data_IF_723392556637
#
_entry.id   IF_723392556637
#
_cell.length_a   1.000
_cell.length_b   1.000
_cell.length_c   1.000
_cell.angle_alpha   90.00
_cell.angle_beta   90.00
_cell.angle_gamma   90.00
#
_symmetry.space_group_name_H-M   'P 1'
#
loop_
_entity.id
_entity.type
_entity.pdbx_description
1 polymer ?
#
# COMPACT_ATOMS: atom_id res chain seq x y z
N UNK A 1 55.98 39.96 -6.78
CA UNK A 1 54.99 39.45 -6.15
C UNK A 1 53.68 37.96 -6.71
N UNK A 2 53.75 36.89 -5.52
CA UNK A 2 53.22 36.10 -6.02
C UNK A 2 51.90 35.35 -5.49
N UNK A 3 50.86 35.52 -6.28
CA UNK A 3 49.64 35.29 -5.60
C UNK A 3 49.77 33.73 -5.68
N UNK A 4 49.05 33.38 -4.63
CA UNK A 4 48.30 32.00 -4.31
C UNK A 4 47.01 31.81 -4.26
N UNK A 5 46.70 30.78 -5.56
CA UNK A 5 45.35 31.07 -5.49
C UNK A 5 44.75 29.25 -4.52
N UNK A 6 44.36 29.85 -3.34
CA UNK A 6 43.59 28.38 -2.59
C UNK A 6 42.48 28.07 -3.04
N UNK A 7 42.54 26.51 -3.68
CA UNK A 7 41.57 26.40 -4.46
C UNK A 7 40.76 25.75 -3.13
N UNK A 8 39.44 26.24 -2.66
CA UNK A 8 38.55 25.66 -1.71
C UNK A 8 37.79 24.04 -2.75
N UNK A 9 37.88 22.93 -2.23
CA UNK A 9 37.24 22.12 -2.19
C UNK A 9 36.03 22.05 -1.54
N UNK A 10 35.12 22.21 -2.29
CA UNK A 10 33.67 21.59 -1.22
C UNK A 10 33.40 20.14 -1.92
N UNK A 11 33.45 19.41 -0.56
CA UNK A 11 33.24 18.07 -0.76
C UNK A 11 31.49 18.10 -0.62
N UNK A 12 31.13 17.48 -2.12
CA UNK A 12 29.74 17.31 -1.82
C UNK A 12 29.65 15.77 -1.39
N UNK A 13 29.23 15.69 -0.32
CA UNK A 13 28.60 14.45 0.50
C UNK A 13 26.72 14.46 0.54
N UNK A 14 26.37 14.06 -0.50
CA UNK A 14 24.96 13.73 -0.17
C UNK A 14 24.56 12.55 -1.56
N UNK A 15 23.89 11.82 -1.41
CA UNK A 15 23.24 10.96 -0.55
C UNK A 15 22.72 9.88 -0.23
N UNK A 16 23.53 9.52 1.32
CA UNK A 16 23.42 8.41 2.18
C UNK A 16 22.03 8.62 2.72
N UNK A 17 21.11 9.55 3.05
CA UNK A 17 19.93 9.33 4.08
C UNK A 17 18.82 9.14 3.14
N UNK A 18 18.43 8.98 1.60
CA UNK A 18 17.41 8.25 0.87
C UNK A 18 17.10 6.95 0.90
N UNK A 19 18.42 6.37 0.88
CA UNK A 19 18.16 4.37 0.27
C UNK A 19 17.83 4.29 2.16
N UNK A 20 18.19 4.60 3.50
CA UNK A 20 17.28 4.16 4.29
C UNK A 20 15.97 4.00 4.57
N UNK A 21 15.61 5.02 4.25
CA UNK A 21 13.91 5.01 4.22
C UNK A 21 13.21 3.97 3.42
N UNK A 22 14.09 3.34 2.35
CA UNK A 22 13.41 2.39 1.46
C UNK A 22 13.46 0.67 2.00
N UNK A 23 14.73 1.39 2.81
CA UNK A 23 14.56 -0.59 3.31
C UNK A 23 13.75 -0.89 4.28
N UNK A 24 12.79 0.22 5.25
CA UNK A 24 12.32 -0.45 6.46
C UNK A 24 10.49 -0.61 6.31
N UNK A 25 10.45 -0.17 5.12
CA UNK A 25 8.57 -0.09 4.44
C UNK A 25 8.06 -1.52 4.04
N UNK A 26 7.58 -1.77 5.14
CA UNK A 26 6.33 -3.45 5.33
C UNK A 26 5.36 -2.66 4.75
N UNK A 27 4.75 -2.97 3.08
CA UNK A 27 3.86 -2.73 2.84
C UNK A 27 3.11 -4.02 2.84
N UNK A 28 3.08 -4.83 3.13
CA UNK A 28 2.34 -6.37 3.31
C UNK A 28 1.89 -5.93 4.81
N UNK A 29 2.75 -5.53 5.87
CA UNK A 29 2.14 -5.01 7.35
C UNK A 29 1.08 -3.81 6.87
N UNK A 30 0.97 -2.39 6.34
CA UNK A 30 0.52 -1.90 5.83
C UNK A 30 -0.84 -2.24 5.62
N UNK A 31 -0.68 -3.02 4.74
CA UNK A 31 -1.72 -3.44 4.05
C UNK A 31 -2.79 -4.62 4.74
N UNK A 32 -2.18 -5.31 5.44
CA UNK A 32 -2.97 -6.03 6.83
C UNK A 32 -3.71 -4.90 7.79
N UNK A 33 -3.55 -4.18 8.08
CA UNK A 33 -3.37 -2.88 9.14
C UNK A 33 -4.95 -2.31 8.48
N UNK A 34 -4.90 -2.08 7.34
CA UNK A 34 -5.60 -1.25 6.86
C UNK A 34 -7.13 -2.80 6.68
N UNK A 35 -7.06 -3.78 6.15
CA UNK A 35 -8.14 -4.77 5.89
C UNK A 35 -8.60 -5.07 7.40
N UNK A 36 -7.55 -5.70 8.31
CA UNK A 36 -8.14 -5.89 9.31
C UNK A 36 -8.91 -4.73 10.38
N UNK A 37 -8.90 -3.52 10.15
CA UNK A 37 -9.69 -2.28 10.53
C UNK A 37 -10.82 -2.20 9.80
N UNK A 38 -11.01 -2.84 8.17
CA UNK A 38 -12.25 -2.75 7.28
C UNK A 38 -12.98 -3.98 7.76
N UNK A 39 -12.41 -5.38 7.86
CA UNK A 39 -13.31 -5.96 8.95
C UNK A 39 -13.66 -5.93 9.93
N UNK A 40 -13.08 -5.24 10.58
CA UNK A 40 -13.78 -4.96 12.54
C UNK A 40 -14.86 -3.68 11.97
N UNK A 41 -14.95 -3.78 11.05
CA UNK A 41 -15.69 -1.96 10.59
C UNK A 41 -15.58 -0.89 10.80
N UNK A 42 -14.04 -0.89 11.52
CA UNK A 42 -13.68 0.80 11.80
C UNK A 42 -13.17 1.14 10.35
N UNK A 43 -13.96 1.95 9.98
CA UNK A 43 -13.81 2.35 8.36
C UNK A 43 -13.10 3.44 8.71
N UNK A 44 -13.10 4.57 9.88
CA UNK A 44 -11.91 5.15 10.32
C UNK A 44 -10.73 5.09 10.53
N UNK A 45 -10.35 4.43 11.06
CA UNK A 45 -8.68 3.99 11.52
C UNK A 45 -8.59 3.24 9.77
N UNK A 46 -9.29 2.69 9.15
CA UNK A 46 -8.54 1.78 7.71
C UNK A 46 -8.38 3.31 6.96
N UNK A 47 -9.33 4.14 6.90
CA UNK A 47 -9.64 5.40 5.80
C UNK A 47 -7.99 6.56 6.56
N UNK A 48 -7.92 6.59 7.65
CA UNK A 48 -6.91 7.11 8.35
C UNK A 48 -5.50 6.93 8.21
N UNK A 49 -5.27 5.11 7.98
CA UNK A 49 -4.06 4.72 7.72
C UNK A 49 -3.72 4.55 6.18
N UNK A 50 -4.92 4.45 5.59
CA UNK A 50 -4.64 4.52 3.93
C UNK A 50 -4.33 6.43 3.52
N UNK A 51 -5.15 7.23 4.22
CA UNK A 51 -4.73 8.60 3.77
C UNK A 51 -3.54 8.91 4.09
N UNK A 52 -2.69 8.27 5.37
CA UNK A 52 -1.23 8.50 5.48
C UNK A 52 -0.09 8.15 4.69
N UNK A 53 -0.43 6.75 3.62
CA UNK A 53 -0.05 6.46 2.95
C UNK A 53 -0.09 7.07 1.49
N UNK A 54 -1.33 7.88 1.20
CA UNK A 54 -1.45 8.43 0.05
C UNK A 54 -1.40 10.16 0.25
N UNK A 55 -0.19 10.37 -0.79
CA UNK A 55 0.03 11.74 -1.07
C UNK A 55 -0.65 12.56 -0.94
N UNK A 56 -2.10 12.47 -1.62
CA UNK A 56 -3.32 13.24 -2.34
C UNK A 56 -4.65 12.92 -1.71
N UNK A 57 -4.67 12.03 -1.18
CA UNK A 57 -5.77 11.35 -0.71
C UNK A 57 -6.56 11.54 0.10
N UNK A 58 -7.64 12.47 0.49
CA UNK A 58 -8.29 12.88 1.56
C UNK A 58 -8.92 11.46 2.18
N UNK A 59 -8.78 11.22 3.68
CA UNK A 59 -9.15 10.17 4.65
C UNK A 59 -10.74 10.57 4.08
N UNK A 60 -11.89 11.12 3.86
CA UNK A 60 -13.17 11.16 3.81
C UNK A 60 -13.53 10.71 2.43
N UNK A 61 -12.73 10.61 1.52
CA UNK A 61 -12.70 10.13 -0.01
C UNK A 61 -12.60 8.66 0.19
N UNK A 62 -11.61 8.12 0.66
CA UNK A 62 -10.99 6.55 1.41
C UNK A 62 -12.59 6.13 2.40
N UNK A 63 -13.01 7.04 2.98
CA UNK A 63 -14.30 6.39 3.81
C UNK A 63 -15.22 5.98 2.68
N UNK A 64 -15.25 7.10 2.31
CA UNK A 64 -16.42 6.86 1.54
C UNK A 64 -16.49 5.35 0.54
N UNK A 65 -15.63 5.09 0.32
CA UNK A 65 -15.07 3.70 -0.57
C UNK A 65 -15.40 2.91 0.01
N UNK A 66 -14.69 2.68 1.72
CA UNK A 66 -14.53 1.76 2.24
C UNK A 66 -15.84 1.50 2.99
N UNK A 67 -16.67 2.41 3.03
CA UNK A 67 -17.87 2.46 3.34
C UNK A 67 -19.18 0.79 2.99
N UNK A 68 -18.60 0.72 1.68
CA UNK A 68 -19.16 -0.63 0.99
C UNK A 68 -19.17 -1.43 2.16
N UNK A 69 -18.35 -1.73 2.80
CA UNK A 69 -17.90 -3.31 3.29
C UNK A 69 -18.72 -3.00 4.58
N UNK A 70 -19.64 -1.86 5.34
CA UNK A 70 -20.70 -1.86 6.36
C UNK A 70 -21.73 -2.65 5.88
N UNK A 71 -22.06 -2.99 4.60
CA UNK A 71 -23.28 -4.28 4.13
C UNK A 71 -23.05 -5.56 4.11
N UNK A 72 -21.47 -5.71 4.34
CA UNK A 72 -21.41 -7.59 4.40
C UNK A 72 -21.70 -8.08 5.80
N UNK A 73 -21.35 -7.09 7.01
CA UNK A 73 -21.99 -7.94 8.13
C UNK A 73 -20.47 -7.51 8.98
N UNK A 74 -19.87 -8.42 10.06
CA UNK A 74 -18.73 -8.51 10.66
C UNK A 74 -17.63 -9.18 9.62
N UNK A 75 -16.23 -9.38 9.59
CA UNK A 75 -15.38 -9.71 9.10
C UNK A 75 -14.89 -10.49 10.18
N UNK A 76 -14.98 -11.95 9.72
CA UNK A 76 -14.42 -12.90 10.53
C UNK A 76 -12.59 -13.13 10.33
N UNK A 77 -12.03 -13.21 8.97
CA UNK A 77 -10.97 -13.88 8.56
C UNK A 77 -10.38 -12.57 7.80
N UNK A 78 -9.30 -12.20 7.49
CA UNK A 78 -8.60 -11.46 6.74
C UNK A 78 -6.86 -12.56 6.00
N UNK A 79 -6.96 -12.78 5.06
CA UNK A 79 -6.34 -13.30 4.20
C UNK A 79 -5.37 -12.56 3.39
N UNK A 80 -3.48 -12.83 3.37
CA UNK A 80 -3.19 -12.52 2.21
C UNK A 80 -3.02 -13.26 1.08
N UNK A 81 -3.80 -12.80 0.07
CA UNK A 81 -3.52 -13.81 -1.10
C UNK A 81 -2.56 -13.70 -2.01
N UNK A 82 -1.95 -12.38 -1.95
CA UNK A 82 -1.00 -11.94 -2.62
C UNK A 82 -0.64 -10.59 -2.24
N UNK A 83 1.03 -11.21 -2.71
CA UNK A 83 1.87 -9.96 -2.35
C UNK A 83 3.23 -10.20 -3.63
N UNK A 84 3.41 -9.29 -4.54
CA UNK A 84 4.01 -9.33 -5.30
C UNK A 84 4.54 -8.13 -5.37
N UNK A 85 6.09 -8.06 -6.05
CA UNK A 85 7.46 -6.45 -5.62
C UNK A 85 7.55 -6.88 -7.13
N UNK A 86 7.61 -5.81 -8.39
CA UNK A 86 7.48 -5.19 -9.19
C UNK A 86 9.10 -4.52 -9.42
N UNK A 87 10.32 -4.78 -9.41
CA UNK A 87 11.42 -4.38 -8.98
C UNK A 87 11.51 -3.91 -7.93
N UNK A 88 12.21 -2.36 -8.10
CA UNK A 88 12.61 -2.12 -6.64
C UNK A 88 11.31 -0.76 -6.74
N UNK A 89 10.44 -0.51 -7.53
CA UNK A 89 9.78 0.72 -7.31
C UNK A 89 8.64 0.34 -6.88
N UNK A 90 7.71 -0.86 -7.19
CA UNK A 90 6.20 -1.21 -7.23
C UNK A 90 6.09 -2.13 -6.43
N UNK A 91 4.79 -2.53 -5.52
CA UNK A 91 4.51 -3.79 -4.80
C UNK A 91 2.77 -3.60 -5.23
N UNK A 92 2.52 -5.14 -5.37
CA UNK A 92 1.00 -4.76 -5.82
C UNK A 92 0.86 -6.19 -4.70
N UNK A 93 -0.05 -5.92 -3.63
CA UNK A 93 -0.51 -6.78 -2.78
C UNK A 93 -2.11 -6.76 -2.82
N UNK A 94 -2.64 -8.62 -2.35
CA UNK A 94 -4.32 -7.77 -1.88
C UNK A 94 -4.41 -9.06 -0.98
N UNK A 95 -5.35 -8.62 -0.37
CA UNK A 95 -6.07 -9.46 1.12
C UNK A 95 -7.42 -9.86 0.68
N UNK A 96 -7.83 -10.61 0.86
CA UNK A 96 -9.25 -10.98 1.04
C UNK A 96 -10.02 -11.08 2.54
N UNK A 97 -11.32 -10.50 2.52
CA UNK A 97 -11.80 -10.19 3.91
C UNK A 97 -12.74 -11.05 3.68
N UNK A 98 -12.78 -12.33 4.62
CA UNK A 98 -14.04 -13.13 4.51
C UNK A 98 -15.21 -12.38 5.55
N UNK A 99 -16.50 -11.80 4.69
CA UNK A 99 -17.69 -11.44 5.87
C UNK A 99 -18.17 -12.07 6.04
N UNK A 100 -19.57 -12.09 6.85
CA UNK A 100 -20.51 -13.16 6.96
C UNK A 100 -21.80 -12.94 5.33
N UNK A 101 -21.75 -12.18 5.03
CA UNK A 101 -22.15 -11.67 3.56
C UNK A 101 -22.06 -12.04 2.26
N UNK A 102 -20.68 -11.74 2.72
CA UNK A 102 -19.67 -11.98 1.11
C UNK A 102 -18.51 -11.97 1.17
N UNK A 103 -17.43 -12.39 0.27
CA UNK A 103 -16.12 -12.01 0.74
C UNK A 103 -15.66 -10.77 0.03
N UNK A 104 -14.80 -10.38 0.15
CA UNK A 104 -14.03 -8.81 -0.58
C UNK A 104 -12.89 -9.22 -0.53
N UNK A 105 -12.40 -8.66 -1.77
CA UNK A 105 -11.05 -8.28 -2.20
C UNK A 105 -10.11 -6.96 -2.32
N UNK A 106 -9.40 -7.03 -1.24
CA UNK A 106 -8.86 -5.38 -1.19
C UNK A 106 -7.63 -5.14 -1.82
N UNK A 107 -7.29 -4.83 -2.89
CA UNK A 107 -5.95 -5.02 -3.92
C UNK A 107 -5.20 -3.56 -3.46
N UNK A 108 -3.82 -3.41 -3.14
CA UNK A 108 -3.07 -2.15 -2.39
C UNK A 108 -1.92 -1.76 -3.42
N UNK A 109 -1.93 -0.92 -4.22
CA UNK A 109 -0.59 -0.59 -5.08
C UNK A 109 -0.04 0.33 -4.52
N UNK A 110 1.57 -0.18 -4.68
CA UNK A 110 2.29 0.86 -4.33
C UNK A 110 3.57 1.39 -4.99
N UNK A 111 3.75 2.17 -4.87
CA UNK A 111 5.11 3.15 -5.63
C UNK A 111 6.19 4.10 -5.14
N UNK A 112 7.18 3.86 -5.39
CA UNK A 112 7.92 4.69 -4.73
C UNK A 112 7.91 6.17 -5.42
N UNK A 113 7.70 7.04 -4.81
CA UNK A 113 7.79 8.17 -5.65
C UNK A 113 8.56 9.55 -4.71
N UNK A 114 9.48 10.44 -4.83
CA UNK A 114 10.28 11.06 -4.74
C UNK A 114 11.46 10.17 -3.30
N UNK A 115 11.54 9.11 -3.42
CA UNK A 115 12.45 8.08 -2.90
C UNK A 115 11.83 7.60 -1.31
N UNK A 116 10.57 7.89 -1.34
CA UNK A 116 9.20 7.03 -0.16
C UNK A 116 8.11 6.16 -0.92
N UNK A 117 8.03 5.59 -0.51
CA UNK A 117 6.74 4.55 -0.39
C UNK A 117 5.47 5.30 -0.26
N UNK A 118 4.65 4.91 -1.07
CA UNK A 118 3.13 5.56 -1.18
C UNK A 118 2.35 4.51 -2.09
N UNK A 119 1.15 4.31 -1.26
CA UNK A 119 -0.26 3.65 -2.02
C UNK A 119 -0.72 5.04 -2.05
N UNK A 120 -0.56 4.29 -3.91
CA UNK A 120 -1.20 4.79 -4.99
C UNK A 120 -2.47 4.89 -5.41
N UNK A 121 -3.16 3.44 -5.23
CA UNK A 121 -4.24 2.71 -5.30
C UNK A 121 -4.85 2.18 -4.39
N UNK A 122 -6.15 1.88 -4.29
CA UNK A 122 -6.97 0.77 -3.15
C UNK A 122 -8.26 0.55 -4.20
N UNK A 123 -8.32 -0.36 -4.28
CA UNK A 123 -9.62 -1.28 -5.30
C UNK A 123 -10.04 -2.43 -4.36
N UNK A 124 -11.07 -2.03 -4.55
CA UNK A 124 -12.60 -3.17 -3.46
C UNK A 124 -13.05 -3.96 -4.49
N UNK A 125 -13.01 -5.11 -4.71
CA UNK A 125 -13.89 -6.20 -5.20
C UNK A 125 -14.32 -7.11 -4.55
N UNK A 126 -16.05 -7.26 -5.16
CA UNK A 126 -16.57 -8.81 -4.44
C UNK A 126 -16.33 -9.74 -5.14
N UNK A 127 -16.79 -10.85 -4.34
CA UNK A 127 -16.44 -12.33 -5.17
C UNK A 127 -16.23 -12.55 -7.02
N UNK A 128 -17.52 -11.95 -7.28
CA UNK A 128 -17.68 -12.15 -9.18
C UNK A 128 -16.69 -11.48 -9.66
N UNK A 129 -15.66 -10.54 -9.25
CA UNK A 129 -15.04 -9.82 -10.27
C UNK A 129 -13.17 -9.79 -9.65
N UNK A 130 -12.90 -11.06 -9.66
CA UNK A 130 -11.23 -10.93 -9.56
C UNK A 130 -10.89 -9.64 -9.58
N UNK A 131 -10.16 -8.90 -8.57
CA UNK A 131 -8.98 -7.71 -9.44
C UNK A 131 -7.90 -8.62 -9.70
N UNK A 132 -7.67 -9.88 -9.80
CA UNK A 132 -6.33 -10.58 -10.28
C UNK A 132 -6.29 -10.11 -12.08
N UNK A 133 -4.65 -10.10 -11.58
CA UNK A 133 -3.99 -9.96 -13.44
C UNK A 133 -4.29 -11.30 -13.97
N UNK A 134 -4.57 -11.02 -15.40
CA UNK A 134 -5.20 -12.04 -16.30
C UNK A 134 -4.45 -13.53 -15.59
N UNK A 135 -2.91 -13.48 -15.63
CA UNK A 135 -1.84 -14.22 -15.76
C UNK A 135 -1.62 -14.75 -14.42
N UNK A 136 -2.87 -14.70 -13.48
CA UNK A 136 -2.61 -15.17 -12.28
C UNK A 136 -3.55 -16.52 -12.25
N UNK A 137 -4.19 -16.55 -12.97
CA UNK A 137 -5.38 -17.58 -12.52
C UNK A 137 -4.54 -19.10 -12.59
N UNK A 138 -3.47 -19.51 -12.77
CA UNK A 138 -2.29 -20.26 -12.54
C UNK A 138 -1.72 -20.59 -11.32
N UNK A 139 -1.50 -19.88 -10.95
CA UNK A 139 -0.84 -19.95 -9.51
C UNK A 139 -1.79 -21.04 -8.75
N UNK A 140 -2.79 -21.16 -8.41
CA UNK A 140 -3.43 -21.74 -7.39
C UNK A 140 -3.20 -23.13 -7.40
N UNK A 141 -2.35 -23.62 -6.73
CA UNK A 141 -2.18 -25.06 -6.43
C UNK A 141 -3.72 -25.90 -6.22
N UNK A 142 -4.07 -27.05 -7.29
CA UNK A 142 -5.33 -27.47 -6.98
C UNK A 142 -5.25 -28.33 -5.95
#
# INVERSE_FOLDING_TARGET
MRLRFLATAASLCLPAVIAHAQADFDAVKASAEISNDLARRDIDAAAGVASRLMAATSAARLKSTFDMARGFGQGEYVDLVYARDYGRTEKDIIYKIDYEKAFLFVRFLYQVDRGAWRLIHVDLKIEDELPFPKDWVHIYPK
#
